data_IF_291728213892
#
_entry.id   IF_291728213892
#
_cell.length_a   1.000
_cell.length_b   1.000
_cell.length_c   1.000
_cell.angle_alpha   90.00
_cell.angle_beta   90.00
_cell.angle_gamma   90.00
#
_symmetry.space_group_name_H-M   'P 1'
#
loop_
_entity.id
_entity.type
_entity.pdbx_description
1 polymer ?
#
# COMPACT_ATOMS: atom_id res chain seq x y z
N UNK A 1 -5.10 -71.43 13.38
CA UNK A 1 -5.00 -72.54 12.00
C UNK A 1 -4.25 -71.47 11.25
N UNK A 2 -3.24 -71.94 11.34
CA UNK A 2 -2.55 -71.15 10.24
C UNK A 2 -3.21 -71.10 8.69
N UNK A 3 -3.81 -71.50 8.27
CA UNK A 3 -5.10 -71.52 7.27
C UNK A 3 -5.67 -70.09 7.13
N UNK A 4 -6.10 -70.02 8.16
CA UNK A 4 -7.15 -68.78 8.90
C UNK A 4 -6.53 -67.61 8.40
N UNK A 5 -4.96 -68.10 9.20
CA UNK A 5 -4.04 -66.41 8.77
C UNK A 5 -3.32 -66.19 7.27
N UNK A 6 -3.15 -67.37 6.70
CA UNK A 6 -2.80 -67.17 5.18
C UNK A 6 -3.86 -66.69 4.43
N UNK A 7 -5.61 -66.88 4.52
CA UNK A 7 -6.21 -66.30 4.09
C UNK A 7 -6.68 -64.79 4.35
N UNK A 8 -6.65 -64.38 5.75
CA UNK A 8 -6.40 -63.13 6.11
C UNK A 8 -5.41 -62.70 5.51
N UNK A 9 -4.17 -62.72 5.23
CA UNK A 9 -3.21 -61.92 4.95
C UNK A 9 -3.39 -61.68 3.17
N UNK A 10 -4.07 -63.18 2.34
CA UNK A 10 -4.32 -63.13 1.12
C UNK A 10 -5.50 -61.79 0.81
N UNK A 11 -6.46 -61.54 2.12
CA UNK A 11 -7.39 -60.48 1.97
C UNK A 11 -6.97 -59.12 2.06
N UNK A 12 -5.93 -59.11 3.13
CA UNK A 12 -5.11 -57.75 3.35
C UNK A 12 -4.32 -57.40 1.97
N UNK A 13 -3.97 -58.30 1.56
CA UNK A 13 -2.99 -57.48 0.35
C UNK A 13 -4.08 -57.26 -0.69
N UNK A 14 -4.79 -58.21 -1.69
CA UNK A 14 -6.18 -57.52 -2.31
C UNK A 14 -6.86 -56.26 -1.84
N UNK A 15 -7.11 -56.09 -0.89
CA UNK A 15 -7.81 -54.71 -0.04
C UNK A 15 -6.70 -53.76 -0.99
N UNK A 16 -5.20 -53.89 -0.02
CA UNK A 16 -4.54 -52.89 -0.65
C UNK A 16 -4.18 -52.39 -2.11
N UNK A 17 -4.44 -53.72 -2.74
CA UNK A 17 -4.05 -53.40 -4.67
C UNK A 17 -5.48 -52.89 -4.92
N UNK A 18 -6.87 -53.05 -4.32
CA UNK A 18 -8.08 -52.40 -4.86
C UNK A 18 -7.83 -51.24 -3.94
N UNK A 19 -7.42 -50.78 -3.30
CA UNK A 19 -7.46 -49.18 -2.61
C UNK A 19 -6.40 -48.73 -3.31
N UNK A 20 -5.09 -49.15 -3.82
CA UNK A 20 -4.35 -48.56 -4.73
C UNK A 20 -5.09 -48.04 -5.85
N UNK A 21 -5.62 -48.88 -6.55
CA UNK A 21 -6.00 -48.98 -7.74
C UNK A 21 -7.54 -47.93 -8.06
N UNK A 22 -8.19 -47.70 -7.01
CA UNK A 22 -9.00 -46.71 -6.47
C UNK A 22 -8.27 -45.43 -6.35
N UNK A 23 -6.90 -45.17 -5.99
CA UNK A 23 -6.61 -43.63 -5.65
C UNK A 23 -5.95 -43.43 -7.21
N UNK A 24 -5.64 -43.86 -8.16
CA UNK A 24 -4.98 -44.21 -8.85
C UNK A 24 -6.17 -43.39 -10.00
N UNK A 25 -7.28 -44.03 -10.14
CA UNK A 25 -8.39 -43.88 -10.90
C UNK A 25 -8.93 -42.03 -10.52
N UNK A 26 -9.05 -42.21 -8.69
CA UNK A 26 -9.60 -40.90 -8.57
C UNK A 26 -8.35 -39.63 -9.06
N UNK A 27 -6.89 -39.97 -8.96
CA UNK A 27 -6.19 -39.40 -9.53
C UNK A 27 -6.18 -38.41 -10.69
N UNK A 28 -6.48 -39.88 -11.63
CA UNK A 28 -6.00 -39.45 -12.74
C UNK A 28 -7.78 -38.85 -13.25
N UNK A 29 -8.76 -39.05 -12.52
CA UNK A 29 -10.20 -38.29 -12.79
C UNK A 29 -9.85 -36.84 -12.47
N UNK A 30 -9.03 -36.43 -11.58
CA UNK A 30 -9.15 -34.98 -10.97
C UNK A 30 -7.90 -34.11 -11.89
N UNK A 31 -7.26 -35.16 -11.88
CA UNK A 31 -5.90 -34.77 -12.92
C UNK A 31 -6.81 -34.07 -14.81
N UNK A 32 -7.60 -34.98 -14.90
CA UNK A 32 -8.62 -34.79 -16.07
C UNK A 32 -9.65 -33.32 -15.85
N UNK A 33 -10.37 -32.87 -14.35
CA UNK A 33 -11.13 -32.28 -14.00
C UNK A 33 -10.49 -31.10 -14.20
N UNK A 34 -9.08 -30.75 -13.35
CA UNK A 34 -8.87 -29.39 -13.77
C UNK A 34 -8.00 -29.25 -14.90
N UNK A 35 -7.67 -29.97 -15.82
CA UNK A 35 -7.31 -29.87 -16.95
C UNK A 35 -8.47 -29.14 -18.14
N UNK A 36 -9.52 -29.56 -18.07
CA UNK A 36 -10.93 -29.13 -18.50
C UNK A 36 -11.23 -28.02 -17.51
N UNK A 37 -11.42 -27.56 -16.39
CA UNK A 37 -11.50 -26.07 -15.59
C UNK A 37 -10.35 -25.17 -16.39
N UNK A 38 -8.74 -25.53 -16.29
CA UNK A 38 -8.13 -24.56 -16.76
C UNK A 38 -8.66 -24.17 -18.07
N UNK A 39 -8.64 -25.17 -19.40
CA UNK A 39 -9.18 -24.70 -20.17
C UNK A 39 -10.47 -23.93 -20.61
N UNK A 40 -11.32 -24.08 -19.72
CA UNK A 40 -12.93 -23.59 -19.63
C UNK A 40 -12.44 -21.99 -18.82
N UNK A 41 -11.68 -21.56 -18.15
CA UNK A 41 -11.26 -20.63 -17.40
C UNK A 41 -10.30 -19.67 -18.70
N UNK A 42 -9.62 -20.37 -19.57
CA UNK A 42 -8.50 -19.87 -20.34
C UNK A 42 -9.86 -19.62 -21.50
N UNK A 43 -10.46 -19.57 -21.68
CA UNK A 43 -11.89 -20.05 -22.79
C UNK A 43 -12.77 -18.95 -22.36
N UNK A 44 -13.19 -18.79 -21.20
CA UNK A 44 -13.97 -17.45 -20.30
C UNK A 44 -12.96 -15.80 -20.36
N UNK A 45 -11.74 -16.46 -19.96
CA UNK A 45 -11.11 -14.56 -19.61
C UNK A 45 -10.15 -14.62 -20.38
N UNK A 46 -9.93 -15.09 -22.02
CA UNK A 46 -9.18 -14.60 -23.38
C UNK A 46 -10.15 -14.31 -24.18
N UNK A 47 -11.31 -14.05 -23.99
CA UNK A 47 -12.68 -13.89 -25.12
C UNK A 47 -13.29 -12.68 -23.91
N UNK A 48 -13.07 -12.18 -22.95
CA UNK A 48 -13.54 -10.88 -22.24
C UNK A 48 -12.76 -9.56 -22.16
N UNK A 49 -11.64 -10.05 -21.69
CA UNK A 49 -10.60 -8.89 -21.61
C UNK A 49 -10.43 -7.38 -22.33
N UNK A 50 -10.55 -7.81 -23.78
CA UNK A 50 -10.71 -7.11 -24.72
C UNK A 50 -12.04 -6.85 -25.25
N UNK A 51 -12.74 -7.37 -24.68
CA UNK A 51 -14.22 -6.96 -25.62
C UNK A 51 -15.03 -6.34 -24.00
N UNK A 52 -14.53 -6.54 -22.93
CA UNK A 52 -15.10 -5.86 -21.31
C UNK A 52 -14.11 -4.37 -21.15
N UNK A 53 -13.23 -4.42 -21.77
CA UNK A 53 -13.18 -3.14 -21.70
C UNK A 53 -13.10 -2.39 -23.09
N UNK A 54 -14.16 -1.52 -23.77
CA UNK A 54 -14.64 -1.06 -24.56
C UNK A 54 -12.58 -0.11 -24.96
N UNK A 55 -12.44 0.35 -25.91
CA UNK A 55 -11.24 0.92 -26.14
C UNK A 55 -10.99 2.61 -25.79
N UNK A 56 -11.67 2.70 -24.71
CA UNK A 56 -11.32 3.99 -24.03
C UNK A 56 -10.53 5.03 -24.26
N UNK A 57 -11.07 5.90 -25.42
CA UNK A 57 -9.77 6.84 -26.51
C UNK A 57 -9.38 7.85 -25.03
N UNK A 58 -8.09 7.65 -23.88
CA UNK A 58 -7.60 8.53 -23.33
C UNK A 58 -7.25 10.06 -23.70
N UNK A 59 -7.50 10.85 -23.01
CA UNK A 59 -7.16 12.27 -23.25
C UNK A 59 -5.44 12.37 -22.79
N UNK A 60 -4.61 11.99 -23.61
CA UNK A 60 -3.11 11.80 -23.39
C UNK A 60 -2.83 13.24 -22.30
N UNK A 61 -3.44 14.14 -22.56
CA UNK A 61 -2.74 15.22 -22.12
C UNK A 61 -3.10 15.61 -20.56
N UNK A 62 -4.66 15.02 -20.32
CA UNK A 62 -5.59 14.77 -18.79
C UNK A 62 -4.53 13.37 -18.12
N UNK A 63 -3.93 12.46 -18.89
CA UNK A 63 -3.28 11.86 -17.95
C UNK A 63 -2.02 11.82 -17.83
N UNK A 64 -1.45 12.92 -18.43
CA UNK A 64 -0.24 13.23 -18.34
C UNK A 64 0.02 14.60 -16.93
N UNK A 65 -1.28 15.03 -17.18
CA UNK A 65 -1.45 15.68 -15.67
C UNK A 65 -1.84 15.00 -14.65
N UNK A 66 -2.53 13.73 -14.44
CA UNK A 66 -2.89 13.13 -13.46
C UNK A 66 -1.57 12.54 -12.89
N UNK A 67 -0.35 12.25 -13.89
CA UNK A 67 0.58 11.44 -13.43
C UNK A 67 1.63 12.60 -12.76
N UNK A 68 1.39 13.76 -13.64
CA UNK A 68 2.24 14.41 -12.88
C UNK A 68 2.24 15.02 -11.51
N UNK A 69 1.03 15.14 -11.53
CA UNK A 69 0.06 15.85 -10.05
C UNK A 69 0.19 14.30 -8.90
N UNK A 70 0.22 13.39 -9.65
CA UNK A 70 0.28 12.57 -8.84
C UNK A 70 1.76 11.88 -8.07
N UNK A 71 2.81 11.94 -9.18
CA UNK A 71 4.34 12.57 -8.30
C UNK A 71 4.62 13.72 -7.50
N UNK A 72 3.87 14.91 -7.77
CA UNK A 72 4.22 16.06 -6.69
C UNK A 72 3.80 15.65 -5.63
N UNK A 73 2.43 15.37 -5.62
CA UNK A 73 1.66 15.01 -4.08
C UNK A 73 2.39 13.53 -3.68
N UNK A 74 3.12 12.46 -3.92
CA UNK A 74 3.98 11.52 -3.45
C UNK A 74 5.61 12.07 -3.23
N UNK A 75 5.60 12.94 -3.60
CA UNK A 75 6.69 13.50 -3.12
C UNK A 75 7.82 13.44 -4.15
N UNK A 76 7.71 12.89 -4.99
CA UNK A 76 8.76 12.61 -6.22
C UNK A 76 9.03 13.74 -6.95
N UNK A 77 9.62 14.19 -6.48
CA UNK A 77 9.97 16.09 -7.16
C UNK A 77 10.51 15.62 -8.40
N UNK A 78 12.01 15.24 -8.22
CA UNK A 78 13.02 14.89 -9.00
C UNK A 78 12.39 14.19 -10.36
N UNK A 79 11.74 12.83 -10.58
CA UNK A 79 10.92 12.56 -11.33
C UNK A 79 9.75 13.37 -12.17
N UNK A 80 8.89 13.97 -11.51
CA UNK A 80 8.00 15.00 -11.86
C UNK A 80 8.50 16.30 -12.52
N UNK A 81 9.88 16.64 -12.48
CA UNK A 81 10.83 17.65 -12.56
C UNK A 81 11.01 17.28 -13.90
N UNK A 82 11.29 15.65 -14.69
CA UNK A 82 12.05 15.02 -15.48
C UNK A 82 10.48 15.01 -16.56
N UNK A 83 9.82 14.49 -16.03
CA UNK A 83 8.44 14.57 -16.52
C UNK A 83 8.12 15.81 -17.17
N UNK A 84 8.11 17.27 -16.51
CA UNK A 84 7.68 18.25 -16.85
C UNK A 84 8.49 18.78 -18.06
N UNK A 85 10.09 18.32 -17.92
CA UNK A 85 10.56 18.84 -18.62
C UNK A 85 10.16 18.19 -20.25
N UNK A 86 10.40 16.85 -20.41
CA UNK A 86 9.90 16.23 -21.57
C UNK A 86 8.23 16.71 -21.84
N UNK A 87 7.65 16.88 -21.38
CA UNK A 87 6.04 17.14 -21.83
C UNK A 87 5.50 18.62 -21.89
N UNK A 88 6.21 19.56 -21.60
CA UNK A 88 6.24 20.78 -21.35
C UNK A 88 4.88 21.09 -20.52
N UNK A 89 4.45 20.59 -19.55
CA UNK A 89 3.30 20.48 -18.53
C UNK A 89 3.18 22.40 -18.45
N UNK A 90 2.52 23.00 -18.00
CA UNK A 90 1.92 24.09 -17.38
C UNK A 90 1.67 23.99 -16.12
N UNK A 91 3.11 23.72 -14.96
CA UNK A 91 2.64 23.51 -14.00
C UNK A 91 2.59 24.72 -13.44
N UNK A 92 1.49 24.77 -11.78
CA UNK A 92 1.69 26.06 -10.88
C UNK A 92 2.78 25.80 -10.14
N UNK A 93 3.77 26.98 -10.27
CA UNK A 93 4.87 26.93 -9.43
C UNK A 93 4.68 27.56 -7.99
N UNK A 94 3.30 27.46 -7.81
CA UNK A 94 3.49 28.01 -6.06
C UNK A 94 2.58 26.20 -5.35
N UNK A 95 1.66 25.48 -6.52
CA UNK A 95 1.11 24.04 -6.10
C UNK A 95 2.63 23.22 -5.92
N UNK A 96 3.86 23.40 -6.48
CA UNK A 96 4.95 22.89 -6.29
C UNK A 96 5.50 22.82 -5.20
N UNK A 97 5.70 24.17 -4.78
CA UNK A 97 6.08 24.68 -3.63
C UNK A 97 5.19 24.37 -2.29
N UNK A 98 4.63 24.44 -2.17
CA UNK A 98 3.51 24.44 -1.06
C UNK A 98 3.77 22.33 -0.94
N UNK A 99 3.88 22.13 -1.74
CA UNK A 99 3.83 20.53 -1.79
C UNK A 99 5.50 19.92 -1.02
N UNK A 100 6.52 20.79 -1.90
CA UNK A 100 7.87 20.51 -1.23
C UNK A 100 7.81 21.13 -0.17
N UNK A 101 7.12 22.25 0.22
CA UNK A 101 7.01 22.74 1.71
C UNK A 101 6.29 21.62 2.51
N UNK A 102 5.41 20.92 2.63
CA UNK A 102 5.02 20.07 3.14
C UNK A 102 5.42 18.73 3.37
N UNK A 103 6.20 18.17 2.38
CA UNK A 103 7.11 17.25 2.11
C UNK A 103 8.30 17.41 3.18
N UNK A 104 9.01 18.53 2.97
CA UNK A 104 10.03 19.27 4.30
C UNK A 104 9.67 18.51 5.77
N UNK A 105 8.48 19.73 5.65
CA UNK A 105 8.37 18.98 6.95
C UNK A 105 7.97 17.48 7.71
N UNK A 106 7.39 17.10 6.84
CA UNK A 106 7.17 15.64 6.89
C UNK A 106 8.35 14.45 6.94
N UNK A 107 9.25 14.87 6.20
CA UNK A 107 10.96 14.33 6.54
C UNK A 107 11.31 14.49 7.78
N UNK A 108 11.78 15.72 8.21
CA UNK A 108 12.19 16.46 9.44
C UNK A 108 11.12 15.60 10.72
N UNK A 109 10.11 15.35 10.71
CA UNK A 109 9.07 14.51 11.31
C UNK A 109 8.99 13.07 11.33
N UNK A 110 10.03 12.54 10.26
CA UNK A 110 10.04 11.24 9.95
C UNK A 110 11.41 11.08 11.19
N UNK A 111 12.51 12.13 10.64
CA UNK A 111 13.63 12.17 11.35
C UNK A 111 13.69 12.67 13.25
N UNK A 112 12.63 12.59 13.49
CA UNK A 112 12.09 13.08 14.86
C UNK A 112 12.50 14.82 15.27
N UNK A 113 12.58 15.31 14.42
CA UNK A 113 12.76 16.62 14.32
C UNK A 113 11.55 17.59 14.17
N UNK A 114 10.98 18.03 15.51
CA UNK A 114 9.19 18.36 15.94
C UNK A 114 10.17 20.67 15.78
N UNK A 115 11.06 20.53 15.01
CA UNK A 115 11.29 22.33 14.84
C UNK A 115 10.65 22.54 13.65
N UNK A 116 10.93 21.92 12.62
CA UNK A 116 10.48 22.58 11.58
C UNK A 116 8.83 22.79 11.11
N UNK A 117 8.30 21.78 11.96
CA UNK A 117 6.50 21.43 12.35
C UNK A 117 5.74 22.39 12.81
N UNK A 118 6.66 22.67 13.81
CA UNK A 118 6.43 23.92 14.81
C UNK A 118 6.72 25.27 14.18
N UNK A 119 7.75 25.84 13.45
CA UNK A 119 7.67 26.96 12.47
C UNK A 119 6.34 26.97 11.45
N UNK A 120 6.49 26.03 11.03
CA UNK A 120 5.26 25.51 9.84
C UNK A 120 3.70 25.94 10.42
N UNK A 121 3.65 25.50 11.55
CA UNK A 121 2.31 25.85 12.26
C UNK A 121 1.93 26.99 12.35
N UNK A 122 3.59 27.97 13.19
CA UNK A 122 3.10 28.86 13.60
C UNK A 122 2.89 30.25 12.50
N UNK A 123 3.86 30.02 11.43
CA UNK A 123 3.25 30.23 9.96
C UNK A 123 1.92 30.09 9.19
N UNK A 124 1.10 29.10 9.51
CA UNK A 124 -0.06 28.92 8.89
C UNK A 124 -1.04 28.95 10.18
N UNK A 125 -1.34 29.79 11.34
CA UNK A 125 -1.87 29.16 12.45
C UNK A 125 -3.05 30.15 12.21
N UNK A 126 -3.51 30.86 11.55
CA UNK A 126 -4.28 31.34 11.48
C UNK A 126 -5.58 30.46 10.12
N UNK A 127 -4.63 29.88 9.22
CA UNK A 127 -5.62 29.11 8.39
C UNK A 127 -5.50 27.79 8.99
N UNK A 128 -4.75 27.24 10.31
CA UNK A 128 -5.20 26.18 10.78
C UNK A 128 -6.34 26.48 11.75
N UNK A 129 -6.35 27.67 12.50
CA UNK A 129 -7.88 27.74 13.31
C UNK A 129 -8.82 28.07 12.76
N UNK A 130 -8.69 29.02 11.39
CA UNK A 130 -10.00 28.31 10.16
C UNK A 130 -10.63 27.12 10.00
N UNK A 131 -9.79 26.55 9.81
CA UNK A 131 -10.10 24.56 9.61
C UNK A 131 -10.34 24.16 10.80
N UNK A 132 -10.27 24.63 11.84
CA UNK A 132 -10.37 23.60 13.30
C UNK A 132 -9.33 22.61 13.37
N UNK A 133 -8.50 22.67 13.05
CA UNK A 133 -7.04 21.74 12.50
C UNK A 133 -6.54 21.72 14.49
N UNK A 134 -6.22 20.60 15.15
CA UNK A 134 -5.64 20.64 16.02
C UNK A 134 -3.97 20.41 16.05
N UNK A 135 -3.47 20.10 14.99
CA UNK A 135 -2.14 19.94 14.82
C UNK A 135 -1.35 21.15 15.39
N UNK A 136 -1.44 22.24 15.54
CA UNK A 136 -0.66 23.31 16.92
C UNK A 136 -0.51 22.32 18.07
N UNK A 137 -1.61 21.82 18.50
CA UNK A 137 -1.40 20.82 19.55
C UNK A 137 -0.91 19.81 19.78
N UNK A 138 -1.46 18.90 18.67
CA UNK A 138 -0.38 17.35 18.88
C UNK A 138 1.55 18.10 18.08
N UNK A 139 1.75 19.07 17.38
CA UNK A 139 3.02 19.23 17.73
C UNK A 139 3.50 19.78 19.14
N UNK A 140 2.79 20.36 20.29
CA UNK A 140 3.30 20.74 20.75
C UNK A 140 3.38 19.57 22.39
N UNK A 141 2.17 18.16 22.11
CA UNK A 141 2.74 17.24 22.91
C UNK A 141 3.77 16.30 22.17
N UNK A 142 3.95 16.39 20.74
CA UNK A 142 5.22 15.81 20.43
C UNK A 142 6.36 16.35 20.77
N UNK A 143 6.37 17.62 20.54
CA UNK A 143 7.69 18.44 21.38
C UNK A 143 8.01 18.14 22.97
N UNK A 144 7.12 18.03 23.50
CA UNK A 144 6.52 17.55 25.27
C UNK A 144 7.49 16.24 25.53
N UNK A 145 6.53 15.47 24.33
CA UNK A 145 7.12 13.59 24.53
C UNK A 145 9.04 14.14 24.45
N UNK A 146 9.38 14.80 23.19
CA UNK A 146 10.69 14.66 22.88
C UNK A 146 11.78 15.00 24.00
N UNK A 147 10.75 16.37 24.96
CA UNK A 147 12.02 16.88 25.89
C UNK A 147 12.01 15.72 26.86
N UNK A 148 11.04 15.61 27.04
CA UNK A 148 10.93 14.07 28.46
C UNK A 148 12.13 12.92 28.09
N UNK A 149 11.73 12.65 26.67
CA UNK A 149 12.86 11.43 26.45
C UNK A 149 14.46 12.27 26.46
N UNK A 150 14.50 13.33 26.15
CA UNK A 150 15.65 13.77 26.73
C UNK A 150 16.02 13.93 28.00
N UNK A 151 14.94 13.58 28.89
CA UNK A 151 15.49 14.18 30.34
C UNK A 151 15.27 15.23 31.19
N UNK A 152 14.65 16.25 29.43
CA UNK A 152 14.54 18.01 30.64
C UNK A 152 13.00 17.85 30.74
N UNK A 153 12.73 17.48 32.26
CA UNK A 153 11.71 17.79 32.64
C UNK A 153 10.73 19.61 32.87
N UNK A 154 11.92 20.21 33.36
CA UNK A 154 11.98 21.04 33.73
C UNK A 154 11.28 22.50 32.28
N UNK A 155 12.24 21.53 30.80
CA UNK A 155 11.57 22.61 29.48
C UNK A 155 10.08 22.05 29.11
N UNK A 156 10.19 20.79 29.31
CA UNK A 156 8.70 20.18 29.45
C UNK A 156 7.71 20.93 29.88
N UNK A 157 7.73 20.92 31.36
CA UNK A 157 6.97 21.86 31.94
C UNK A 157 6.71 23.22 31.83
N UNK A 158 7.91 23.57 31.12
CA UNK A 158 7.56 25.30 30.28
C UNK A 158 6.76 25.65 28.67
N UNK A 159 7.22 24.65 28.76
CA UNK A 159 6.17 24.32 27.21
C UNK A 159 4.89 24.08 27.47
N UNK A 160 4.32 23.51 28.27
CA UNK A 160 3.17 23.10 28.64
C UNK A 160 2.34 24.66 29.45
N UNK A 161 3.40 25.05 30.11
CA UNK A 161 2.91 26.09 31.01
C UNK A 161 2.69 27.86 29.99
N UNK A 162 3.10 27.51 29.09
CA UNK A 162 2.75 28.59 27.77
C UNK A 162 2.44 28.33 26.49
N UNK A 163 1.37 27.10 26.91
CA UNK A 163 0.31 26.57 26.16
C UNK A 163 -1.18 26.80 26.40
N UNK A 164 -1.38 26.71 28.03
CA UNK A 164 -2.27 27.15 28.98
C UNK A 164 -2.84 28.65 28.70
#
# INVERSE_FOLDING_TARGET
GEEEEEEARGRLISLRENARSAVQGHHRELVIAAAKLGKAADKAIGQSLEVATPSIDFDLALVNEAVYEHLLIFGRFDVAECFDRELGLRANPRKVERLREMHAVRRSLEEGDAGPIKLWTLRHEQQLRQRGSTLAFEVMVLRFSQLLHAGDAHAALGLLRSHL
#
